data_IF_888237500861
#
_entry.id   IF_888237500861
#
_cell.length_a   1.000
_cell.length_b   1.000
_cell.length_c   1.000
_cell.angle_alpha   90.00
_cell.angle_beta   90.00
_cell.angle_gamma   90.00
#
_symmetry.space_group_name_H-M   'P 1'
#
loop_
_entity.id
_entity.type
_entity.pdbx_description
1 polymer ?
#
# COMPACT_ATOMS: atom_id res chain seq x y z
N UNK A 1 -19.04 -9.54 11.91
CA UNK A 1 -19.33 -9.46 10.41
C UNK A 1 -19.31 -10.75 9.36
N UNK A 2 -20.29 -10.59 8.10
CA UNK A 2 -20.32 -12.17 8.22
C UNK A 2 -19.52 -12.50 6.76
N UNK A 3 -18.89 -13.62 6.73
CA UNK A 3 -17.97 -13.85 5.76
C UNK A 3 -17.67 -15.09 5.21
N UNK A 4 -19.72 -15.29 5.26
CA UNK A 4 -19.85 -16.50 4.44
C UNK A 4 -19.47 -18.23 5.18
N UNK A 5 -18.85 -18.97 4.70
CA UNK A 5 -18.52 -20.28 5.52
C UNK A 5 -16.84 -20.04 5.73
N UNK A 6 -16.30 -19.05 6.02
CA UNK A 6 -15.04 -18.65 6.35
C UNK A 6 -15.11 -17.55 8.06
N UNK A 7 -13.91 -17.49 8.69
CA UNK A 7 -13.72 -16.72 10.02
C UNK A 7 -13.25 -16.14 9.80
N UNK A 8 -12.84 -14.76 10.25
CA UNK A 8 -11.88 -13.74 10.50
C UNK A 8 -10.92 -14.46 10.41
N UNK A 9 -10.24 -15.38 11.32
CA UNK A 9 -8.81 -16.32 11.47
C UNK A 9 -8.26 -17.12 10.38
N UNK A 10 -8.87 -17.54 9.26
CA UNK A 10 -9.01 -18.28 7.75
C UNK A 10 -8.89 -16.95 6.93
N UNK A 11 -9.67 -16.14 7.03
CA UNK A 11 -9.42 -15.36 6.11
C UNK A 11 -8.00 -14.14 6.13
N UNK A 12 -7.51 -14.24 7.58
CA UNK A 12 -6.20 -13.37 7.69
C UNK A 12 -5.33 -14.61 7.43
N UNK A 13 -5.05 -15.53 7.75
CA UNK A 13 -4.44 -16.65 7.18
C UNK A 13 -4.13 -16.92 5.82
N UNK A 14 -4.90 -17.27 5.01
CA UNK A 14 -5.42 -17.27 3.88
C UNK A 14 -4.57 -16.37 3.06
N UNK A 15 -4.92 -14.94 3.07
CA UNK A 15 -4.43 -13.54 3.05
C UNK A 15 -2.55 -13.93 2.94
N UNK A 16 -2.07 -13.30 4.42
CA UNK A 16 -1.00 -13.66 4.62
C UNK A 16 -0.17 -14.71 3.50
N UNK A 17 -0.65 -16.26 4.21
CA UNK A 17 -0.15 -17.26 3.27
C UNK A 17 0.00 -16.71 1.13
N UNK A 18 -0.68 -16.36 1.23
CA UNK A 18 -1.24 -15.30 -0.43
C UNK A 18 -0.42 -14.96 -0.86
N UNK A 19 0.12 -13.64 0.26
CA UNK A 19 1.28 -12.62 0.05
C UNK A 19 2.91 -13.21 0.22
N UNK A 20 3.00 -14.42 1.24
CA UNK A 20 4.34 -15.08 1.50
C UNK A 20 4.37 -16.34 0.17
N UNK A 21 3.70 -16.66 -0.60
CA UNK A 21 3.73 -17.31 -1.97
C UNK A 21 4.26 -16.46 -3.01
N UNK A 22 3.23 -15.08 -2.68
CA UNK A 22 3.57 -14.49 -4.03
C UNK A 22 5.33 -13.58 -4.13
N UNK A 23 5.57 -13.18 -2.89
CA UNK A 23 7.22 -13.09 -2.46
C UNK A 23 8.06 -13.90 -2.74
N UNK A 24 7.60 -15.33 -2.89
CA UNK A 24 8.90 -16.53 -3.27
C UNK A 24 8.67 -16.30 -4.33
N UNK A 25 7.52 -16.77 -4.95
CA UNK A 25 7.88 -16.53 -6.35
C UNK A 25 8.39 -15.09 -7.22
N UNK A 26 7.62 -13.97 -7.11
CA UNK A 26 8.65 -12.93 -7.54
C UNK A 26 10.33 -13.12 -6.98
N UNK A 27 10.67 -13.31 -5.79
CA UNK A 27 12.17 -13.82 -5.67
C UNK A 27 12.78 -14.30 -6.78
N UNK A 28 11.78 -15.92 -6.99
CA UNK A 28 12.11 -16.66 -8.00
C UNK A 28 12.22 -16.23 -9.12
N UNK A 29 11.95 -15.58 -9.91
CA UNK A 29 12.20 -14.95 -11.17
C UNK A 29 13.29 -13.83 -10.87
N UNK A 30 13.39 -13.54 -10.04
CA UNK A 30 14.48 -11.76 -10.10
C UNK A 30 15.49 -11.76 -10.93
N UNK A 31 16.21 -12.84 -11.49
CA UNK A 31 16.94 -12.64 -12.49
C UNK A 31 16.43 -13.32 -14.05
N UNK A 32 15.61 -13.84 -14.34
CA UNK A 32 14.96 -14.71 -14.98
C UNK A 32 13.77 -14.10 -15.51
N UNK A 33 13.22 -12.85 -15.34
CA UNK A 33 12.08 -12.37 -15.86
C UNK A 33 12.01 -11.75 -17.35
N UNK A 34 10.66 -11.92 -18.51
CA UNK A 34 10.28 -11.24 -18.99
C UNK A 34 9.82 -10.12 -18.80
N UNK A 35 9.70 -9.21 -19.28
CA UNK A 35 9.32 -7.44 -19.52
C UNK A 35 8.54 -6.90 -20.33
N UNK A 36 7.65 -6.33 -20.51
CA UNK A 36 7.13 -5.49 -21.40
C UNK A 36 6.30 -4.24 -21.17
N UNK A 37 6.08 -3.66 -21.72
CA UNK A 37 5.76 -2.11 -21.86
C UNK A 37 3.82 -2.49 -21.68
N UNK A 38 3.66 -1.30 -20.83
CA UNK A 38 1.91 -1.53 -20.85
C UNK A 38 1.57 -0.17 -20.43
N UNK A 39 0.50 0.28 -21.06
CA UNK A 39 -0.20 1.62 -21.38
C UNK A 39 -0.45 2.09 -19.81
N UNK A 40 0.27 3.62 -19.60
CA UNK A 40 0.17 4.14 -18.21
C UNK A 40 -1.25 4.56 -17.55
N UNK A 41 -2.03 4.16 -16.55
CA UNK A 41 -3.15 4.40 -15.71
C UNK A 41 -2.95 6.30 -16.15
N UNK A 42 -1.92 6.96 -15.71
CA UNK A 42 -2.11 8.78 -16.02
C UNK A 42 -2.14 9.62 -17.44
N UNK A 43 -1.79 8.50 -18.52
CA UNK A 43 -1.88 9.30 -20.09
C UNK A 43 -1.58 8.18 -20.63
N UNK A 44 -1.95 7.14 -20.58
CA UNK A 44 -2.45 6.22 -21.56
C UNK A 44 -0.69 5.52 -22.38
N UNK A 45 0.07 6.43 -22.13
CA UNK A 45 1.74 6.39 -22.82
C UNK A 45 2.15 4.94 -22.21
N UNK A 46 3.16 3.89 -23.52
CA UNK A 46 3.41 2.91 -23.40
C UNK A 46 4.52 3.07 -22.18
N UNK A 47 4.92 3.36 -21.16
CA UNK A 47 5.66 4.09 -20.07
C UNK A 47 5.67 3.13 -19.36
N UNK A 48 4.80 1.69 -18.43
CA UNK A 48 4.52 1.30 -17.78
C UNK A 48 5.00 0.09 -18.18
N UNK A 49 6.00 -0.78 -17.02
CA UNK A 49 5.98 -1.92 -16.92
C UNK A 49 5.20 -3.52 -16.55
N UNK A 50 4.95 -4.43 -16.71
CA UNK A 50 5.04 -5.57 -16.78
C UNK A 50 5.55 -6.53 -16.71
N UNK A 51 6.19 -7.94 -15.73
CA UNK A 51 6.65 -8.44 -16.06
C UNK A 51 6.53 -9.87 -15.61
N UNK A 52 7.08 -10.99 -16.00
CA UNK A 52 6.50 -12.34 -16.05
C UNK A 52 6.30 -12.30 -14.82
N UNK A 53 6.66 -11.53 -13.83
CA UNK A 53 6.40 -11.90 -12.43
C UNK A 53 5.74 -11.46 -11.46
N UNK A 54 5.17 -10.31 -12.20
CA UNK A 54 3.99 -9.93 -11.78
C UNK A 54 2.60 -10.71 -12.29
N UNK A 55 2.70 -11.29 -13.79
CA UNK A 55 1.46 -12.58 -13.89
C UNK A 55 1.36 -13.13 -13.19
N UNK A 56 2.80 -14.01 -12.46
CA UNK A 56 2.92 -15.22 -11.45
C UNK A 56 2.09 -15.09 -10.48
N UNK A 57 2.88 -13.91 -9.68
CA UNK A 57 2.47 -13.23 -8.15
C UNK A 57 0.78 -13.64 -8.58
N UNK A 58 0.42 -12.48 -9.43
CA UNK A 58 -1.42 -12.48 -9.36
C UNK A 58 -2.02 -14.02 -9.88
N UNK A 59 -1.92 -14.84 -10.64
CA UNK A 59 -1.86 -16.25 -10.70
C UNK A 59 -2.15 -16.58 -9.03
N UNK A 60 -1.46 -16.51 -8.69
CA UNK A 60 -1.08 -17.20 -6.82
C UNK A 60 -1.87 -16.88 -6.05
N UNK A 61 -2.56 -15.45 -6.50
CA UNK A 61 -3.31 -15.18 -5.39
C UNK A 61 -4.89 -15.01 -6.10
N UNK A 62 -5.28 -14.94 -7.11
CA UNK A 62 -6.48 -15.54 -7.76
C UNK A 62 -6.70 -16.90 -7.76
N UNK A 63 -5.80 -17.79 -7.54
CA UNK A 63 -5.63 -19.60 -7.55
C UNK A 63 -6.63 -19.88 -6.14
N UNK A 64 -5.52 -19.06 -5.24
CA UNK A 64 -5.98 -19.08 -3.66
C UNK A 64 -7.35 -18.45 -3.43
N UNK A 65 -7.77 -17.39 -3.87
CA UNK A 65 -9.30 -16.71 -3.59
C UNK A 65 -10.31 -17.65 -4.54
N UNK A 66 -10.47 -17.99 -5.48
CA UNK A 66 -11.08 -18.93 -6.66
C UNK A 66 -11.28 -19.76 -6.02
N UNK A 67 -10.14 -20.58 -5.21
CA UNK A 67 -10.53 -21.87 -4.06
C UNK A 67 -11.12 -21.65 -2.95
N UNK A 68 -10.91 -21.03 -2.50
CA UNK A 68 -11.30 -20.26 -0.58
C UNK A 68 -12.53 -19.48 -0.81
N UNK A 69 -12.48 -19.07 -1.59
CA UNK A 69 -13.27 -17.93 -1.79
C UNK A 69 -14.26 -17.55 -2.89
N UNK A 70 -14.69 -18.50 -3.47
CA UNK A 70 -15.31 -18.37 -4.61
C UNK A 70 -16.36 -17.31 -4.57
N UNK A 71 -17.25 -16.46 -3.86
CA UNK A 71 -18.09 -15.58 -4.17
C UNK A 71 -17.85 -14.17 -3.70
N UNK A 72 -16.37 -14.14 -3.39
CA UNK A 72 -15.80 -12.67 -3.33
C UNK A 72 -15.40 -12.41 -4.73
N UNK A 73 -15.24 -10.77 -4.97
CA UNK A 73 -15.10 -9.92 -5.92
C UNK A 73 -13.47 -9.86 -5.84
N UNK A 74 -13.09 -9.71 -6.55
CA UNK A 74 -11.21 -9.46 -7.35
C UNK A 74 -11.63 -7.66 -7.83
N UNK A 75 -10.78 -6.93 -7.77
CA UNK A 75 -10.54 -5.69 -8.05
C UNK A 75 -8.57 -5.95 -8.04
N UNK A 76 -7.86 -6.59 -9.05
CA UNK A 76 -6.47 -6.76 -9.45
C UNK A 76 -6.39 -6.22 -10.38
N UNK A 77 -4.67 -5.48 -10.39
CA UNK A 77 -3.93 -4.41 -11.29
C UNK A 77 -3.65 -5.04 -13.04
N UNK A 78 -3.12 -6.21 -13.20
CA UNK A 78 -2.75 -7.23 -13.98
C UNK A 78 -4.43 -7.12 -14.63
N UNK A 79 -4.02 -7.24 -15.86
CA UNK A 79 -4.80 -6.87 -17.21
C UNK A 79 -6.18 -6.04 -16.64
N UNK A 80 -6.44 -5.25 -16.04
CA UNK A 80 -7.58 -4.57 -15.12
C UNK A 80 -8.88 -5.49 -14.57
N UNK A 81 -8.07 -6.58 -14.11
CA UNK A 81 -9.44 -7.36 -13.61
C UNK A 81 -9.86 -7.27 -12.51
N UNK A 82 -11.80 -7.43 -13.15
CA UNK A 82 -12.49 -7.00 -12.19
C UNK A 82 -13.60 -8.04 -12.04
N UNK A 83 -13.26 -9.09 -11.01
CA UNK A 83 -14.68 -10.04 -10.78
C UNK A 83 -15.52 -9.62 -9.89
N UNK A 84 -16.75 -9.56 -10.02
CA UNK A 84 -18.05 -9.32 -9.52
C UNK A 84 -18.19 -10.25 -7.70
N UNK A 85 -18.46 -9.36 -6.85
CA UNK A 85 -18.77 -10.36 -5.43
C UNK A 85 -19.88 -10.86 -6.16
N UNK A 86 -20.56 -12.20 -5.67
CA UNK A 86 -21.42 -12.34 -6.26
C UNK A 86 -22.48 -12.96 -5.24
N UNK A 87 -22.11 -12.68 -3.44
CA UNK A 87 -22.95 -13.04 -2.42
C UNK A 87 -23.96 -12.06 -2.38
N UNK A 88 -25.03 -12.11 -2.29
CA UNK A 88 -26.45 -11.30 -2.13
C UNK A 88 -26.14 -10.55 -0.66
N UNK A 89 -25.88 -11.08 0.21
CA UNK A 89 -25.94 -10.13 1.20
C UNK A 89 -24.71 -9.68 1.94
N UNK A 90 -23.47 -9.16 0.68
CA UNK A 90 -21.95 -8.30 1.53
C UNK A 90 -21.34 -8.27 -0.26
N UNK A 91 -21.21 -7.64 -0.18
CA UNK A 91 -19.83 -6.78 -1.00
C UNK A 91 -18.21 -7.02 -0.16
N UNK A 92 -17.89 -8.38 -0.37
CA UNK A 92 -16.60 -8.24 0.10
C UNK A 92 -16.03 -8.45 -1.08
N UNK A 93 -14.69 -8.29 -1.28
CA UNK A 93 -13.76 -7.92 -2.72
C UNK A 93 -12.24 -7.50 -2.34
N UNK A 94 -11.36 -8.18 -2.73
CA UNK A 94 -9.98 -8.66 -2.63
C UNK A 94 -9.52 -7.38 -3.64
N UNK A 95 -8.60 -6.37 -3.24
CA UNK A 95 -7.85 -5.51 -3.90
C UNK A 95 -6.45 -6.06 -4.33
N UNK A 96 -5.71 -6.68 -5.32
CA UNK A 96 -4.64 -7.13 -5.61
C UNK A 96 -3.84 -5.99 -6.10
N UNK A 97 -2.51 -6.06 -5.45
CA UNK A 97 -1.09 -5.54 -6.76
C UNK A 97 -0.45 -6.63 -6.20
N UNK A 98 0.31 -7.48 -7.34
CA UNK A 98 0.91 -8.80 -7.35
C UNK A 98 2.04 -8.44 -7.54
N UNK A 99 2.94 -7.09 -8.31
CA UNK A 99 4.13 -6.58 -7.97
C UNK A 99 4.55 -5.25 -8.02
N UNK A 100 3.80 -4.68 -6.59
CA UNK A 100 4.36 -3.19 -6.18
C UNK A 100 5.92 -2.69 -6.60
N UNK A 101 6.38 -1.52 -7.06
CA UNK A 101 7.43 -1.18 -7.93
C UNK A 101 7.95 -2.07 -9.03
N UNK A 102 7.19 -2.64 -9.53
CA UNK A 102 7.44 -3.42 -11.10
C UNK A 102 9.23 -2.44 -11.90
N UNK A 103 9.27 -0.74 -11.72
CA UNK A 103 10.45 -0.66 -11.96
C UNK A 103 11.29 -0.38 -11.27
N UNK A 104 11.12 -0.73 -10.01
CA UNK A 104 12.13 -1.39 -9.25
C UNK A 104 12.89 -2.36 -9.01
N UNK A 105 11.88 -3.59 -9.38
CA UNK A 105 11.83 -4.73 -10.17
C UNK A 105 12.90 -5.21 -11.37
N UNK A 106 12.66 -4.68 -11.99
CA UNK A 106 13.27 -4.48 -13.54
C UNK A 106 14.61 -3.85 -13.91
N UNK A 107 14.37 -3.05 -12.89
CA UNK A 107 16.04 -2.25 -12.26
C UNK A 107 17.28 -3.33 -11.58
N UNK A 108 16.13 -4.39 -10.91
CA UNK A 108 16.78 -5.28 -9.87
C UNK A 108 17.83 -4.41 -8.39
N UNK A 109 16.46 -3.83 -8.27
CA UNK A 109 17.50 -2.60 -7.12
C UNK A 109 16.89 -3.86 -6.16
N UNK A 110 17.54 -3.75 -5.06
CA UNK A 110 17.75 -4.51 -3.38
C UNK A 110 16.85 -3.67 -2.77
N UNK A 111 15.82 -2.46 -3.24
CA UNK A 111 14.66 -1.93 -2.02
C UNK A 111 13.56 -2.00 -3.01
N UNK A 112 12.69 -1.08 -2.27
CA UNK A 112 11.55 -0.91 -3.04
C UNK A 112 10.78 -1.69 -3.70
N UNK A 113 10.54 -2.98 -3.34
CA UNK A 113 9.76 -3.94 -4.17
C UNK A 113 8.87 -4.54 -3.13
N UNK A 114 7.62 -4.91 -3.41
CA UNK A 114 6.34 -5.04 -2.65
C UNK A 114 5.53 -5.84 -3.26
N UNK A 115 4.75 -6.97 -2.73
CA UNK A 115 3.26 -7.22 -2.97
C UNK A 115 1.93 -6.44 -2.09
N UNK A 116 1.00 -6.72 -2.58
CA UNK A 116 -0.05 -6.03 -1.67
C UNK A 116 -1.55 -7.00 -1.64
N UNK A 117 -2.15 -6.98 -0.92
CA UNK A 117 -3.55 -7.47 -0.78
C UNK A 117 -4.69 -6.69 -0.06
N UNK A 118 -5.35 -6.42 0.09
CA UNK A 118 -6.62 -5.88 0.73
C UNK A 118 -8.20 -6.53 0.86
N UNK A 119 -9.08 -6.56 1.96
CA UNK A 119 -9.98 -7.20 1.60
C UNK A 119 -10.88 -5.67 2.16
N UNK A 120 -11.94 -5.75 1.30
CA UNK A 120 -12.98 -4.65 1.05
C UNK A 120 -14.56 -5.14 1.31
N UNK A 121 -15.18 -4.41 2.44
CA UNK A 121 -16.46 -4.30 2.41
C UNK A 121 -16.86 -3.40 2.12
N UNK A 122 -17.27 -2.99 0.51
CA UNK A 122 -17.53 -2.20 -0.42
C UNK A 122 -16.44 -0.96 -0.11
N UNK A 123 -15.79 -0.17 0.96
CA UNK A 123 -14.94 1.01 1.01
C UNK A 123 -14.10 1.28 2.12
N UNK A 124 -14.40 0.03 2.98
CA UNK A 124 -14.19 -0.27 4.09
C UNK A 124 -13.28 -1.54 4.35
N UNK A 125 -12.53 -0.88 4.75
CA UNK A 125 -10.66 -2.11 4.27
C UNK A 125 -10.63 -2.69 5.84
N UNK A 126 -10.95 -4.24 5.50
CA UNK A 126 -11.35 -4.82 7.14
C UNK A 126 -10.18 -5.51 7.07
N UNK A 127 -9.22 -6.05 5.95
CA UNK A 127 -7.73 -6.79 6.48
C UNK A 127 -6.66 -5.89 5.26
N UNK A 128 -5.74 -5.89 5.57
CA UNK A 128 -4.40 -5.46 4.76
C UNK A 128 -3.54 -6.18 4.72
N UNK A 129 -2.53 -7.05 3.95
CA UNK A 129 -1.17 -7.49 4.01
C UNK A 129 -0.46 -6.66 2.49
N UNK A 130 0.97 -6.19 3.38
CA UNK A 130 1.74 -5.63 2.45
C UNK A 130 3.24 -6.94 2.54
N UNK A 131 3.63 -7.28 1.31
CA UNK A 131 4.99 -7.87 1.50
C UNK A 131 5.82 -7.52 0.91
N UNK A 132 7.11 -7.05 1.95
CA UNK A 132 8.53 -6.78 1.35
C UNK A 132 8.86 -7.97 0.71
N UNK A 133 9.21 -7.77 -0.67
CA UNK A 133 10.06 -8.83 -1.53
C UNK A 133 11.36 -8.98 -1.13
N UNK A 134 12.21 -7.98 -0.74
CA UNK A 134 13.48 -8.79 -0.15
C UNK A 134 13.97 -8.90 1.06
N UNK A 135 13.38 -7.97 1.92
CA UNK A 135 13.41 -8.59 3.24
C UNK A 135 12.63 -9.88 3.79
N UNK A 136 11.77 -10.04 2.83
CA UNK A 136 10.18 -11.39 3.33
C UNK A 136 9.77 -10.70 4.45
N UNK A 137 9.54 -9.79 4.80
CA UNK A 137 8.89 -9.12 6.05
C UNK A 137 7.23 -9.66 5.56
N UNK A 138 5.77 -9.30 6.25
CA UNK A 138 4.67 -8.99 6.14
C UNK A 138 4.15 -8.03 7.24
N UNK A 139 3.77 -7.20 6.77
CA UNK A 139 2.87 -6.19 7.74
C UNK A 139 1.24 -5.97 7.40
N UNK A 140 0.65 -6.09 8.35
CA UNK A 140 -0.48 -6.42 7.97
C UNK A 140 -1.40 -6.62 9.11
N UNK A 141 -2.71 -6.76 9.15
CA UNK A 141 -3.78 -7.38 10.19
C UNK A 141 -4.60 -8.04 9.59
N UNK A 142 -5.37 -8.75 10.26
CA UNK A 142 -6.63 -10.08 9.95
C UNK A 142 -7.74 -9.22 10.18
N UNK A 143 -8.91 -9.48 9.54
CA UNK A 143 -10.34 -9.46 9.76
C UNK A 143 -10.33 -9.42 11.59
N UNK A 144 -11.29 -8.11 12.30
CA UNK A 144 -11.85 -8.39 13.00
C UNK A 144 -10.33 -7.93 14.41
N UNK A 145 -9.24 -7.69 14.05
CA UNK A 145 -8.07 -7.80 14.65
C UNK A 145 -7.73 -6.42 15.01
N UNK A 146 -7.55 -6.11 16.25
CA UNK A 146 -7.24 -5.06 17.06
C UNK A 146 -5.87 -4.31 16.78
N UNK A 147 -4.89 -4.99 16.46
CA UNK A 147 -3.75 -5.12 15.85
C UNK A 147 -3.33 -5.26 15.17
N UNK A 148 -2.19 -4.10 14.14
CA UNK A 148 -1.45 -4.86 13.03
C UNK A 148 0.15 -5.32 13.70
N UNK A 149 0.73 -6.22 12.69
CA UNK A 149 2.21 -6.46 12.89
C UNK A 149 2.49 -6.92 11.52
N UNK A 150 4.22 -6.73 12.38
CA UNK A 150 5.23 -6.78 11.49
C UNK A 150 5.27 -8.55 11.60
N UNK A 151 5.61 -9.78 10.32
CA UNK A 151 5.63 -10.71 10.69
C UNK A 151 6.63 -11.01 9.84
N UNK A 152 8.25 -11.83 10.26
CA UNK A 152 9.33 -12.27 9.54
C UNK A 152 9.30 -12.95 8.73
N UNK A 153 10.22 -13.42 8.01
CA UNK A 153 10.17 -14.74 7.21
C UNK A 153 10.02 -16.30 8.34
N UNK A 154 10.48 -16.31 9.06
CA UNK A 154 10.13 -17.23 9.97
C UNK A 154 8.89 -17.09 10.70
N UNK A 155 7.90 -16.37 10.47
CA UNK A 155 7.08 -15.72 10.99
C UNK A 155 6.67 -15.94 12.68
N UNK A 156 8.24 -15.15 13.09
CA UNK A 156 7.39 -14.08 14.17
C UNK A 156 7.37 -13.09 13.92
N UNK A 157 5.96 -12.38 15.27
CA UNK A 157 5.08 -11.54 14.94
C UNK A 157 5.92 -10.45 15.74
N UNK A 158 5.75 -9.29 15.27
CA UNK A 158 6.11 -7.92 16.14
C UNK A 158 4.78 -6.85 16.16
N UNK A 159 3.79 -6.64 17.18
CA UNK A 159 2.75 -5.97 16.95
C UNK A 159 3.51 -4.47 17.10
N UNK A 160 3.07 -3.55 15.30
CA UNK A 160 3.26 -2.43 15.41
C UNK A 160 2.33 -1.53 16.19
N UNK A 161 3.17 -0.11 16.47
CA UNK A 161 2.45 0.86 17.10
C UNK A 161 2.96 2.38 16.24
N UNK A 162 2.51 3.03 15.94
CA UNK A 162 2.49 4.50 15.78
C UNK A 162 3.68 5.24 16.56
N UNK A 163 4.67 6.25 15.94
CA UNK A 163 5.22 7.10 16.66
C UNK A 163 4.51 8.38 16.45
N UNK A 164 4.93 8.98 18.11
CA UNK A 164 4.32 10.28 18.14
C UNK A 164 5.84 10.93 18.94
N UNK A 165 5.96 11.81 17.73
CA UNK A 165 7.41 12.53 18.28
C UNK A 165 7.04 13.81 17.03
N UNK A 166 7.46 15.03 17.96
CA UNK A 166 7.40 16.70 17.30
C UNK A 166 8.05 16.89 16.14
N UNK A 167 7.70 17.93 15.44
CA UNK A 167 8.22 17.59 13.84
C UNK A 167 9.71 17.68 13.84
N UNK A 168 10.33 18.68 14.49
CA UNK A 168 11.68 19.14 14.34
C UNK A 168 12.43 17.64 14.85
N UNK A 169 12.04 16.41 15.07
CA UNK A 169 12.47 15.67 15.75
C UNK A 169 11.93 14.31 14.42
N UNK A 170 10.91 14.48 13.48
CA UNK A 170 10.67 13.59 12.63
C UNK A 170 11.14 13.40 11.37
N UNK A 171 11.41 12.39 10.75
CA UNK A 171 11.90 12.48 9.82
C UNK A 171 10.97 11.76 8.52
N UNK A 172 10.71 12.46 7.38
CA UNK A 172 10.04 12.43 6.21
C UNK A 172 10.43 11.57 4.91
N UNK A 173 9.50 10.69 4.60
CA UNK A 173 9.64 10.15 3.41
C UNK A 173 9.00 10.78 2.40
N UNK A 174 9.76 11.29 1.04
CA UNK A 174 9.52 11.96 0.06
C UNK A 174 9.53 10.87 -0.82
N UNK A 175 8.02 10.82 -1.74
CA UNK A 175 8.39 10.08 -2.77
C UNK A 175 8.58 10.28 -4.65
N UNK A 176 8.93 11.71 -4.36
CA UNK A 176 10.10 12.63 -5.53
C UNK A 176 10.71 13.19 -4.56
N UNK A 177 12.11 13.94 -5.75
CA UNK A 177 13.01 15.04 -5.74
C UNK A 177 12.43 16.33 -4.36
N UNK A 178 13.31 16.47 -3.72
CA UNK A 178 12.95 17.62 -3.35
C UNK A 178 12.43 19.29 -3.61
N UNK A 179 13.40 19.22 -4.89
CA UNK A 179 13.27 20.00 -5.98
C UNK A 179 11.61 20.01 -6.55
N UNK A 180 11.40 19.16 -7.02
CA UNK A 180 10.10 19.13 -7.22
C UNK A 180 8.74 19.72 -6.76
N UNK A 181 8.58 19.53 -5.54
CA UNK A 181 7.95 20.60 -4.90
C UNK A 181 7.84 22.17 -5.04
N UNK A 182 6.26 22.67 -4.98
CA UNK A 182 6.31 23.92 -4.43
C UNK A 182 6.76 24.54 -3.54
N UNK A 183 7.09 26.13 -3.79
CA UNK A 183 7.76 26.34 -2.61
C UNK A 183 7.16 26.55 -0.78
N UNK A 184 6.00 26.57 -0.84
CA UNK A 184 4.99 26.13 0.27
C UNK A 184 5.43 25.21 0.79
N UNK A 185 5.45 23.53 0.28
CA UNK A 185 5.50 22.45 0.79
C UNK A 185 7.35 22.70 1.47
N UNK A 186 7.66 23.13 0.30
CA UNK A 186 9.77 22.92 0.90
C UNK A 186 9.95 23.58 1.77
N UNK A 187 8.88 24.83 2.12
CA UNK A 187 9.06 25.29 3.80
C UNK A 187 8.24 24.79 4.65
N UNK A 188 7.13 23.34 4.42
CA UNK A 188 7.10 22.72 5.65
C UNK A 188 8.08 21.26 5.27
N UNK A 189 8.68 21.30 4.75
CA UNK A 189 9.58 19.72 4.50
C UNK A 189 11.05 20.33 5.27
N UNK A 190 11.65 21.61 5.33
CA UNK A 190 12.79 22.27 5.82
C UNK A 190 12.11 21.81 7.31
N UNK A 191 10.61 21.87 7.81
CA UNK A 191 10.60 21.71 9.54
C UNK A 191 10.30 20.59 10.02
N UNK A 192 11.29 19.35 8.87
CA UNK A 192 11.34 17.80 9.75
C UNK A 192 12.86 18.05 9.86
N UNK A 193 13.50 16.98 10.91
CA UNK A 193 14.42 16.48 11.26
C UNK A 193 15.61 16.18 9.84
N UNK A 194 15.11 15.36 9.28
CA UNK A 194 15.32 15.02 7.96
C UNK A 194 14.83 14.32 7.30
N UNK A 195 15.21 14.57 5.73
CA UNK A 195 14.64 13.58 4.38
C UNK A 195 15.01 12.62 4.07
N UNK A 196 14.11 11.49 3.58
CA UNK A 196 14.34 10.66 2.79
C UNK A 196 13.66 10.56 1.73
N UNK A 197 14.48 10.01 0.55
CA UNK A 197 13.40 10.11 -0.90
C UNK A 197 13.73 8.81 -1.61
N UNK A 198 12.32 8.41 -1.25
CA UNK A 198 12.15 6.81 -1.60
C UNK A 198 11.09 6.62 -3.10
N UNK A 199 11.79 6.30 -3.85
CA UNK A 199 10.66 5.46 -5.63
C UNK A 199 10.59 4.14 -5.34
N UNK A 200 10.15 3.38 -5.93
CA UNK A 200 9.89 1.94 -6.55
C UNK A 200 8.64 1.60 -5.76
N UNK A 201 8.27 0.43 -4.70
CA UNK A 201 6.90 0.28 -4.37
C UNK A 201 6.50 1.33 -3.07
N UNK A 202 5.23 1.79 -3.29
CA UNK A 202 4.66 2.77 -2.23
C UNK A 202 4.14 1.96 -0.86
N UNK A 203 3.69 0.37 -1.07
CA UNK A 203 3.49 -0.16 0.14
C UNK A 203 4.75 -0.23 0.70
N UNK A 204 6.37 -0.38 0.54
CA UNK A 204 7.21 -0.86 1.33
C UNK A 204 7.80 1.09 1.48
N UNK A 205 7.20 1.48 0.86
CA UNK A 205 7.33 3.50 1.65
C UNK A 205 6.69 3.22 3.32
N UNK A 206 5.69 2.87 2.90
CA UNK A 206 4.75 3.34 3.97
C UNK A 206 4.93 2.06 4.90
N UNK A 207 5.47 0.97 4.62
CA UNK A 207 6.15 0.10 5.67
C UNK A 207 6.75 0.55 6.34
N UNK A 208 7.91 1.55 5.77
CA UNK A 208 9.08 2.11 6.63
C UNK A 208 8.36 3.42 8.06
N UNK A 209 7.08 3.95 7.85
CA UNK A 209 6.48 4.76 8.45
C UNK A 209 5.66 3.26 9.59
N UNK A 210 5.20 2.34 9.20
CA UNK A 210 4.55 1.59 10.18
C UNK A 210 5.81 0.89 10.92
N UNK A 211 7.17 0.54 10.60
CA UNK A 211 8.04 0.36 11.35
C UNK A 211 8.96 1.38 12.04
N UNK A 212 8.51 2.83 12.10
CA UNK A 212 8.73 3.68 12.94
C UNK A 212 10.70 4.19 12.09
N UNK A 213 10.85 4.18 11.18
CA UNK A 213 12.06 4.52 10.20
C UNK A 213 12.14 5.31 9.70
N UNK A 214 11.02 6.25 9.44
CA UNK A 214 10.13 7.51 9.04
C UNK A 214 8.67 7.78 10.07
N UNK A 215 8.94 9.21 10.38
CA UNK A 215 7.48 9.33 10.77
C UNK A 215 6.24 9.95 10.19
N UNK A 216 6.77 10.51 8.77
CA UNK A 216 5.66 10.61 7.94
C UNK A 216 6.19 10.35 6.68
N UNK A 217 4.91 10.63 5.82
CA UNK A 217 5.48 9.80 4.21
C UNK A 217 4.38 11.09 3.59
N UNK A 218 5.30 11.52 2.81
CA UNK A 218 4.54 12.99 1.80
C UNK A 218 4.41 12.39 0.26
N UNK A 219 3.62 11.90 -0.74
CA UNK A 219 3.20 11.55 -1.67
C UNK A 219 2.85 12.79 -2.59
N UNK A 220 3.00 13.20 -3.91
CA UNK A 220 3.05 13.89 -4.78
C UNK A 220 1.42 13.43 -5.46
N UNK A 221 1.72 14.14 -6.36
CA UNK A 221 0.28 13.82 -7.61
C UNK A 221 0.16 12.36 -8.16
N UNK A 222 -0.67 11.55 -7.55
CA UNK A 222 -0.81 10.61 -8.77
C UNK A 222 -2.07 9.96 -8.91
N UNK A 223 -1.72 8.43 -9.10
CA UNK A 223 -3.18 7.89 -9.61
C UNK A 223 -3.57 7.37 -8.30
N UNK A 224 -4.59 7.35 -7.54
CA UNK A 224 -5.07 6.35 -6.84
C UNK A 224 -5.70 5.33 -7.18
N UNK A 225 -4.87 4.20 -7.14
CA UNK A 225 -5.79 2.73 -7.55
C UNK A 225 -5.84 1.87 -6.38
N UNK A 226 -6.75 1.34 -6.38
CA UNK A 226 -7.61 0.78 -5.48
C UNK A 226 -6.60 -0.50 -4.86
N UNK A 227 -5.75 -1.02 -6.15
CA UNK A 227 -5.13 -2.29 -5.02
C UNK A 227 -4.10 -1.26 -4.59
N UNK A 228 -3.66 -0.36 -4.96
CA UNK A 228 -2.36 0.46 -3.84
C UNK A 228 -2.82 1.19 -2.23
N UNK A 229 -4.22 2.23 -3.01
CA UNK A 229 -4.46 2.61 -1.66
C UNK A 229 -5.51 1.96 -0.79
N UNK A 230 -5.75 0.59 -0.97
CA UNK A 230 -6.68 0.11 -0.09
C UNK A 230 -5.92 -0.68 1.02
N UNK A 231 -4.40 -1.15 0.77
CA UNK A 231 -3.55 -1.69 1.86
C UNK A 231 -3.12 -0.43 2.56
N UNK A 232 -2.46 0.32 1.94
CA UNK A 232 -1.77 1.57 2.87
C UNK A 232 -2.79 2.48 3.71
N UNK A 233 -3.73 2.74 2.92
CA UNK A 233 -5.10 2.94 3.77
C UNK A 233 -5.38 2.56 5.43
N UNK A 234 -5.67 1.60 4.69
CA UNK A 234 -5.88 0.32 5.72
C UNK A 234 -5.54 0.19 7.10
N UNK A 235 -3.80 0.30 6.80
CA UNK A 235 -2.94 -0.43 7.36
C UNK A 235 -2.56 0.57 8.68
N UNK A 236 -2.15 1.74 7.57
CA UNK A 236 -2.32 3.26 8.50
C UNK A 236 -2.92 3.66 9.40
N UNK A 237 -4.38 3.56 9.04
CA UNK A 237 -5.67 4.09 9.79
C UNK A 237 -6.01 3.37 11.24
N UNK A 238 -5.44 1.51 10.97
CA UNK A 238 -5.51 0.60 11.76
C UNK A 238 -4.74 1.01 12.88
N UNK A 239 -3.35 1.92 12.82
CA UNK A 239 -2.35 2.26 13.12
C UNK A 239 -2.44 3.63 13.99
N UNK A 240 -3.45 4.44 13.65
CA UNK A 240 -4.04 5.34 13.97
C UNK A 240 -3.17 6.78 12.90
N UNK A 241 -2.63 6.66 12.02
CA UNK A 241 -2.21 7.55 11.56
C UNK A 241 -3.52 8.31 10.83
N UNK A 242 -2.77 9.60 10.58
CA UNK A 242 -3.69 10.93 9.93
C UNK A 242 -3.29 11.20 8.71
N UNK A 243 -4.35 11.47 7.83
CA UNK A 243 -4.35 11.70 6.50
C UNK A 243 -4.44 13.36 6.81
N UNK A 244 -3.47 13.84 5.38
CA UNK A 244 -3.68 15.54 5.53
C UNK A 244 -3.48 15.62 3.87
N UNK A 245 -4.27 16.13 2.87
CA UNK A 245 -4.49 16.60 1.79
C UNK A 245 -3.48 18.31 1.51
N UNK A 246 -2.48 18.10 1.03
CA UNK A 246 -1.90 19.96 1.07
C UNK A 246 -2.10 20.22 -0.58
N UNK A 247 -2.60 21.48 -0.83
CA UNK A 247 -2.19 22.04 -1.75
C UNK A 247 -0.69 22.76 -2.05
N UNK A 248 -0.81 23.21 -3.32
CA UNK A 248 0.27 23.51 -4.02
C UNK A 248 1.09 25.45 -3.57
N UNK A 249 -0.31 25.93 -3.08
CA UNK A 249 -0.29 26.78 -2.19
C UNK A 249 0.15 26.81 -0.59
N UNK A 250 -0.01 25.53 -0.14
CA UNK A 250 0.65 25.21 0.96
C UNK A 250 -0.56 24.72 1.75
N UNK A 251 -1.60 25.46 1.63
CA UNK A 251 -3.32 25.23 2.05
C UNK A 251 -2.92 23.37 2.62
N UNK A 252 -3.43 23.11 4.22
CA UNK A 252 -3.32 21.84 4.50
C UNK A 252 -4.88 21.65 4.81
N UNK A 253 -5.17 20.58 4.62
CA UNK A 253 -6.47 20.05 5.34
C UNK A 253 -6.30 18.62 5.67
N UNK A 254 -7.02 18.39 6.48
CA UNK A 254 -7.10 16.53 7.13
C UNK A 254 -8.46 16.37 6.42
N UNK A 255 -8.34 15.00 6.10
CA UNK A 255 -9.20 14.23 5.39
C UNK A 255 -9.11 13.02 5.81
N UNK A 256 -10.69 12.45 5.75
CA UNK A 256 -11.03 11.23 5.87
C UNK A 256 -10.88 10.32 4.22
N UNK A 257 -9.57 9.61 4.49
CA UNK A 257 -8.98 8.78 3.04
C UNK A 257 -10.28 7.79 3.12
N UNK A 258 -10.54 7.38 1.80
CA UNK A 258 -11.04 6.02 1.75
C UNK A 258 -10.27 5.39 0.22
N UNK A 259 -10.43 4.17 0.07
CA UNK A 259 -9.87 3.80 -0.85
C UNK A 259 -10.79 3.98 -2.27
N UNK A 260 -10.10 4.15 -3.22
CA UNK A 260 -11.03 3.85 -4.36
C UNK A 260 -11.22 2.64 -4.66
N UNK A 261 -12.67 2.49 -5.72
CA UNK A 261 -13.20 1.20 -6.41
C UNK A 261 -12.39 1.38 -7.58
N UNK A 262 -12.27 2.38 -8.13
CA UNK A 262 -11.47 2.59 -10.13
C UNK A 262 -10.43 3.88 -9.84
N UNK A 263 -9.86 3.17 -10.53
CA UNK A 263 -8.28 4.50 -10.68
C UNK A 263 -9.02 6.12 -10.77
N UNK A 264 -8.54 6.60 -9.90
CA UNK A 264 -8.42 8.06 -10.00
C UNK A 264 -7.31 9.17 -9.57
N UNK A 265 -7.36 10.17 -10.42
CA UNK A 265 -6.29 10.93 -10.40
C UNK A 265 -6.19 11.77 -9.24
N UNK A 266 -5.40 12.09 -8.64
CA UNK A 266 -5.21 13.42 -6.94
C UNK A 266 -4.20 14.31 -7.70
N UNK A 267 -4.97 15.35 -7.30
CA UNK A 267 -4.36 16.66 -7.67
C UNK A 267 -4.12 17.58 -6.62
N UNK A 268 -3.88 17.08 -5.63
CA UNK A 268 -3.24 17.08 -4.51
C UNK A 268 -1.83 16.37 -3.84
N UNK A 269 -0.94 16.79 -2.95
CA UNK A 269 -0.07 16.15 -2.07
C UNK A 269 -1.21 15.10 -0.98
N UNK A 270 -0.57 14.45 -0.56
CA UNK A 270 -1.16 13.35 0.48
C UNK A 270 0.04 13.38 1.75
N UNK A 271 -0.32 14.00 2.58
CA UNK A 271 0.87 13.72 4.02
C UNK A 271 0.03 12.56 4.90
N UNK A 272 0.88 11.61 5.07
CA UNK A 272 0.61 10.29 6.22
C UNK A 272 1.05 10.39 7.61
N UNK A 273 0.51 11.09 8.76
CA UNK A 273 1.24 11.02 9.54
C UNK A 273 0.90 11.10 11.30
N UNK A 274 1.72 11.01 12.48
CA UNK A 274 1.27 10.78 13.40
C UNK A 274 0.88 12.40 14.08
N UNK A 275 -0.19 12.04 14.98
CA UNK A 275 -0.89 13.70 15.48
C UNK A 275 -0.37 14.53 16.27
N UNK A 276 0.76 14.37 16.32
CA UNK A 276 1.63 15.23 16.81
C UNK A 276 2.34 15.99 16.06
N UNK A 277 3.17 15.52 14.51
CA UNK A 277 3.13 16.34 13.23
C UNK A 277 2.17 16.62 12.98
N UNK A 278 0.55 16.25 12.62
CA UNK A 278 -0.34 16.98 11.78
C UNK A 278 -0.67 18.26 12.78
N UNK A 279 -1.19 18.01 14.09
CA UNK A 279 -0.66 18.92 15.15
C UNK A 279 -0.45 20.48 15.12
N UNK A 280 1.38 20.14 14.89
CA UNK A 280 2.23 21.12 14.63
C UNK A 280 2.33 21.94 13.34
N UNK A 281 1.00 21.15 12.40
CA UNK A 281 1.28 21.78 11.13
C UNK A 281 -0.49 22.58 11.11
N UNK A 282 -0.59 23.13 12.00
CA UNK A 282 -1.40 23.84 12.26
C UNK A 282 -3.28 22.95 12.23
N UNK A 283 -3.63 21.14 12.02
CA UNK A 283 -4.70 20.80 12.48
C UNK A 283 -5.27 20.46 13.42
N UNK A 284 -6.23 20.31 13.65
CA UNK A 284 -6.60 20.01 15.05
C UNK A 284 -6.65 18.76 15.83
#
# INVERSE_FOLDING_TARGET
>A
MNYGNTTPSMVGLAMKEMVRRAIREIRNQRFVFDASHKASLDDGSMTDLVTSADLAAQKIYLRVIKNCFPDYGVIAEEDELRVPCKAQNRNLCFTIDPLDGTKAFARRQSAGVGTMIALLDQRNVLSAYVGDVMTQEIYGFRPESDWVYRISEYDTAESLQKAEVPIEKAYLLLRDQPKNYPPALARMIDRFCGVDVEGGSIGISFARLWKREVEAVLTGFYFATPWDSAPIIGISRKLGYRFACIEADGTIEEIELQPPLEPARNDHYLLVAGNEVIRELGLP
#
